data_IF_616128723107
#
_entry.id   IF_616128723107
#
_cell.length_a   1.000
_cell.length_b   1.000
_cell.length_c   1.000
_cell.angle_alpha   90.00
_cell.angle_beta   90.00
_cell.angle_gamma   90.00
#
_symmetry.space_group_name_H-M   'P 1'
#
loop_
_entity.id
_entity.type
_entity.pdbx_description
1 polymer ?
#
# COMPACT_ATOMS: atom_id res chain seq x y z
N UNK A 1 3.64 18.27 -74.61
CA UNK A 1 4.03 17.17 -73.79
C UNK A 1 4.41 17.57 -72.40
N UNK A 2 3.69 16.97 -71.27
CA UNK A 2 4.06 16.86 -70.02
C UNK A 2 3.06 17.90 -68.98
N UNK A 3 1.71 17.07 -68.79
CA UNK A 3 1.01 17.01 -67.32
C UNK A 3 2.01 17.80 -66.46
N UNK A 4 0.67 18.18 -65.10
CA UNK A 4 1.23 19.23 -64.30
C UNK A 4 1.24 18.18 -62.89
N UNK A 5 2.01 18.80 -61.76
CA UNK A 5 1.72 18.02 -60.93
C UNK A 5 1.12 19.15 -59.34
N UNK A 6 0.09 18.98 -59.24
CA UNK A 6 -0.46 19.06 -58.22
C UNK A 6 0.54 18.64 -56.91
N UNK A 7 0.89 19.69 -56.00
CA UNK A 7 1.34 19.28 -55.10
C UNK A 7 0.43 19.47 -53.89
N UNK A 8 -0.74 19.30 -53.78
CA UNK A 8 -2.05 19.57 -52.64
C UNK A 8 -1.31 18.24 -51.93
N UNK A 9 -2.13 17.81 -50.91
CA UNK A 9 -1.93 17.38 -49.51
C UNK A 9 -1.54 16.19 -49.34
N UNK A 10 -0.87 16.67 -47.45
CA UNK A 10 -0.87 15.53 -46.24
C UNK A 10 -0.58 16.33 -45.38
N UNK A 11 -1.86 17.06 -45.14
CA UNK A 11 -2.37 17.35 -43.37
C UNK A 11 -2.93 16.06 -42.66
N UNK A 12 -2.14 14.92 -42.42
CA UNK A 12 -2.57 13.89 -41.95
C UNK A 12 -2.25 14.02 -39.94
N UNK A 13 -3.94 14.01 -39.76
CA UNK A 13 -4.68 13.80 -38.72
C UNK A 13 -3.68 13.71 -37.32
N UNK A 14 -3.31 14.69 -36.86
CA UNK A 14 -3.60 14.29 -35.25
C UNK A 14 -4.02 14.37 -34.61
N UNK A 15 -5.63 13.37 -34.75
CA UNK A 15 -6.25 12.78 -33.96
C UNK A 15 -5.41 12.99 -32.47
N UNK A 16 -5.51 13.51 -31.66
CA UNK A 16 -5.28 13.68 -30.34
C UNK A 16 -6.14 12.64 -29.96
N UNK A 17 -5.77 11.49 -29.86
CA UNK A 17 -6.50 10.67 -29.18
C UNK A 17 -6.85 10.90 -27.64
N UNK A 18 -7.11 12.15 -27.07
CA UNK A 18 -7.78 12.35 -26.07
C UNK A 18 -8.80 11.14 -25.47
N UNK A 19 -7.32 9.79 -24.91
CA UNK A 19 -7.94 9.07 -24.37
C UNK A 19 -8.57 9.25 -23.38
N UNK A 20 -9.52 9.15 -23.25
CA UNK A 20 -10.31 9.50 -22.46
C UNK A 20 -10.33 9.00 -20.98
N UNK A 21 -9.36 8.84 -20.38
CA UNK A 21 -8.72 8.23 -19.19
C UNK A 21 -10.01 8.10 -17.82
N UNK A 22 -11.01 7.25 -18.20
CA UNK A 22 -12.35 7.14 -18.03
C UNK A 22 -12.13 6.37 -16.35
N UNK A 23 -10.81 6.18 -15.63
CA UNK A 23 -10.74 5.83 -14.68
C UNK A 23 -11.16 7.01 -13.48
N UNK A 24 -11.64 6.28 -12.38
CA UNK A 24 -11.81 6.47 -11.21
C UNK A 24 -10.82 6.79 -10.25
N UNK A 25 -9.93 8.20 -9.62
CA UNK A 25 -9.17 8.06 -9.00
C UNK A 25 -9.72 8.43 -7.21
N UNK A 26 -8.56 7.74 -6.67
CA UNK A 26 -8.89 7.74 -5.04
C UNK A 26 -7.26 8.23 -4.98
N UNK A 27 -7.35 9.20 -4.22
CA UNK A 27 -5.97 10.20 -3.71
C UNK A 27 -6.17 10.14 -1.72
N UNK A 28 -5.60 9.19 -1.47
CA UNK A 28 -4.84 9.42 -0.47
C UNK A 28 -3.86 10.51 0.04
N UNK A 29 -4.35 10.90 1.19
CA UNK A 29 -3.09 11.94 1.28
C UNK A 29 -2.28 11.01 3.09
N UNK A 30 -1.49 11.27 3.15
CA UNK A 30 -0.85 10.98 4.00
C UNK A 30 -0.78 10.09 5.72
N UNK A 31 -2.19 11.26 5.95
CA UNK A 31 -2.17 11.13 7.20
C UNK A 31 -3.84 10.18 7.05
N UNK A 32 -4.18 9.91 6.33
CA UNK A 32 -5.40 8.83 5.30
C UNK A 32 -4.63 7.28 5.70
N UNK A 33 -3.91 7.65 5.03
CA UNK A 33 -2.25 6.19 4.45
C UNK A 33 -1.81 5.96 6.20
N UNK A 34 -1.11 6.86 7.12
CA UNK A 34 -1.33 6.44 8.33
C UNK A 34 -2.47 6.02 8.94
N UNK A 35 -3.38 6.15 9.13
CA UNK A 35 -4.87 5.58 9.49
C UNK A 35 -5.15 4.04 9.18
N UNK A 36 -4.97 4.46 7.67
CA UNK A 36 -5.15 2.77 7.17
C UNK A 36 -3.64 1.34 7.76
N UNK A 37 -2.89 2.12 7.38
CA UNK A 37 -1.75 1.12 8.28
C UNK A 37 -1.90 0.94 9.39
N UNK A 38 -2.37 1.90 10.40
CA UNK A 38 -2.41 1.64 12.15
C UNK A 38 -3.73 0.62 12.03
N UNK A 39 -4.78 0.94 11.56
CA UNK A 39 -5.89 -0.27 11.44
C UNK A 39 -5.67 -1.26 11.02
N UNK A 40 -5.06 -1.48 10.08
CA UNK A 40 -4.97 -2.68 9.08
C UNK A 40 -3.35 -3.56 10.20
N UNK A 41 -2.20 -3.19 10.32
CA UNK A 41 -1.49 -3.74 11.17
C UNK A 41 -1.57 -4.08 12.66
N UNK A 42 -1.62 -2.90 13.35
CA UNK A 42 -1.15 -2.29 14.41
C UNK A 42 -2.72 -2.30 15.46
N UNK A 43 -3.29 -3.68 15.57
CA UNK A 43 -4.86 -4.05 16.15
C UNK A 43 -4.96 -4.21 17.87
N UNK A 44 -3.51 -4.72 17.98
CA UNK A 44 -3.46 -5.29 19.06
C UNK A 44 -3.11 -4.20 20.22
N UNK A 45 -3.67 -3.46 20.66
CA UNK A 45 -3.23 -1.92 21.14
C UNK A 45 -2.13 -1.01 20.83
N UNK A 46 -2.63 -0.49 19.40
CA UNK A 46 -1.39 -0.11 18.93
C UNK A 46 0.22 -1.07 18.55
N UNK A 47 -0.07 -2.07 18.72
CA UNK A 47 1.13 -3.08 18.53
C UNK A 47 0.96 -4.18 17.10
N UNK A 48 2.00 -4.28 16.67
CA UNK A 48 2.02 -5.12 15.44
C UNK A 48 2.83 -6.47 15.53
N UNK A 49 2.65 -7.50 16.23
CA UNK A 49 3.50 -8.46 16.40
C UNK A 49 3.74 -9.43 15.42
N UNK A 50 5.21 -9.33 15.50
CA UNK A 50 6.34 -10.16 14.46
C UNK A 50 6.39 -11.69 14.68
N UNK A 51 6.58 -12.03 16.52
CA UNK A 51 6.64 -12.87 17.30
C UNK A 51 5.58 -13.11 18.33
N UNK A 52 4.84 -14.24 19.03
CA UNK A 52 4.21 -13.98 20.18
C UNK A 52 4.41 -14.85 21.10
N UNK A 53 4.77 -14.90 22.19
CA UNK A 53 5.26 -16.29 23.09
C UNK A 53 5.94 -15.64 24.33
N UNK A 54 6.91 -16.72 24.81
CA UNK A 54 7.75 -16.25 25.97
C UNK A 54 8.97 -15.14 25.71
N UNK A 55 9.79 -15.74 23.88
CA UNK A 55 10.42 -15.07 23.50
C UNK A 55 9.57 -14.34 22.00
N UNK A 56 9.32 -13.08 22.95
CA UNK A 56 8.36 -12.42 22.13
C UNK A 56 8.76 -11.09 21.05
N UNK A 57 8.22 -10.71 20.26
CA UNK A 57 8.53 -9.36 18.94
C UNK A 57 7.39 -8.79 18.28
N UNK A 58 7.63 -7.03 18.79
CA UNK A 58 6.70 -6.66 18.18
C UNK A 58 7.04 -5.48 17.87
N UNK A 59 6.41 -4.64 16.55
CA UNK A 59 6.65 -3.14 16.14
C UNK A 59 5.12 -2.45 16.89
N UNK A 60 5.74 -0.99 17.41
CA UNK A 60 4.63 -0.04 18.25
C UNK A 60 5.24 1.23 17.62
N UNK A 61 4.47 2.38 17.74
CA UNK A 61 4.10 3.73 17.57
C UNK A 61 4.35 3.96 15.82
N UNK A 62 4.16 3.37 15.52
CA UNK A 62 4.22 3.51 13.61
C UNK A 62 3.94 5.24 13.23
N UNK A 63 4.59 5.50 12.33
CA UNK A 63 5.18 7.02 11.83
C UNK A 63 5.07 6.75 10.06
N UNK A 64 3.44 6.88 8.97
CA UNK A 64 4.07 6.46 8.33
C UNK A 64 4.25 8.14 7.19
N UNK A 65 5.26 7.61 6.05
CA UNK A 65 5.48 9.20 5.51
C UNK A 65 5.61 7.89 4.28
N UNK A 66 5.30 8.89 2.91
CA UNK A 66 4.95 8.54 1.06
C UNK A 66 5.97 9.60 1.07
N UNK A 67 7.23 8.67 0.78
CA UNK A 67 8.66 9.06 -0.19
C UNK A 67 8.88 8.04 -1.31
N UNK A 68 9.60 8.83 -2.51
CA UNK A 68 10.23 7.32 -3.47
C UNK A 68 9.13 6.38 -3.87
N UNK A 69 8.37 6.91 -4.22
CA UNK A 69 7.47 5.68 -4.78
C UNK A 69 6.91 5.24 -3.70
N UNK A 70 7.23 4.71 -2.71
CA UNK A 70 6.99 4.17 -1.69
C UNK A 70 6.25 4.33 -0.54
N UNK A 71 5.68 3.49 0.59
CA UNK A 71 5.32 3.57 1.56
C UNK A 71 6.08 3.38 2.61
N UNK A 72 6.74 4.03 3.71
CA UNK A 72 7.85 4.43 4.87
C UNK A 72 7.00 4.42 5.69
N UNK A 73 7.59 3.07 6.55
CA UNK A 73 7.12 2.94 8.06
C UNK A 73 7.90 3.01 8.91
N UNK A 74 8.07 3.56 9.33
CA UNK A 74 9.04 3.95 11.05
C UNK A 74 8.27 3.54 11.85
N UNK A 75 8.85 2.15 12.92
CA UNK A 75 8.26 1.91 14.22
C UNK A 75 9.04 1.94 15.42
N UNK A 76 8.90 1.69 16.23
CA UNK A 76 9.93 1.43 17.63
C UNK A 76 9.84 -0.35 17.31
N UNK A 77 10.96 -1.44 17.68
CA UNK A 77 10.87 -2.54 17.46
C UNK A 77 10.78 -3.14 19.02
N UNK A 78 10.12 -3.51 19.78
CA UNK A 78 10.43 -4.46 20.99
C UNK A 78 10.54 -5.78 20.74
N UNK A 79 11.72 -6.45 21.37
CA UNK A 79 11.79 -7.84 21.19
C UNK A 79 12.79 -8.21 22.37
N UNK A 80 12.42 -9.38 22.81
CA UNK A 80 13.42 -10.35 23.42
C UNK A 80 13.14 -11.56 23.06
N UNK A 81 15.00 -11.86 22.38
CA UNK A 81 15.58 -12.67 21.92
C UNK A 81 16.25 -13.61 22.37
N UNK A 82 15.94 -14.93 22.08
CA UNK A 82 16.68 -16.18 22.88
C UNK A 82 16.18 -17.49 23.04
N UNK A 83 16.14 -18.45 24.09
CA UNK A 83 15.53 -19.84 24.49
C UNK A 83 14.51 -19.73 25.14
N UNK A 84 12.87 -20.13 24.30
CA UNK A 84 11.60 -20.35 25.27
C UNK A 84 12.46 -21.62 26.25
N UNK A 85 12.21 -21.36 27.46
CA UNK A 85 12.28 -21.79 29.17
C UNK A 85 11.16 -22.08 29.69
N UNK A 86 10.01 -23.02 29.34
CA UNK A 86 8.98 -22.79 29.86
C UNK A 86 8.47 -22.15 28.95
N UNK A 87 7.43 -21.25 30.30
CA UNK A 87 6.68 -19.70 30.15
C UNK A 87 7.76 -18.57 30.47
N UNK A 88 9.03 -18.38 30.34
CA UNK A 88 10.12 -17.55 30.13
C UNK A 88 11.12 -17.54 28.76
N UNK A 89 11.38 -16.74 28.75
CA UNK A 89 12.32 -16.65 27.57
C UNK A 89 14.62 -15.90 27.97
N UNK A 90 14.90 -17.27 28.66
CA UNK A 90 16.18 -17.07 28.51
C UNK A 90 17.22 -16.19 27.47
N UNK A 91 17.19 -15.11 27.17
CA UNK A 91 17.94 -14.14 26.40
C UNK A 91 17.86 -12.69 26.78
N UNK A 92 18.18 -11.80 25.64
CA UNK A 92 18.55 -10.73 25.24
C UNK A 92 17.54 -9.55 25.03
N UNK A 93 16.91 -8.26 25.82
CA UNK A 93 15.98 -7.66 25.52
C UNK A 93 16.70 -6.74 24.54
N UNK A 94 15.63 -6.65 23.02
CA UNK A 94 16.56 -5.79 22.29
C UNK A 94 15.04 -4.08 21.51
N UNK A 95 15.52 -3.53 22.13
CA UNK A 95 14.87 -2.06 21.67
C UNK A 95 15.34 -1.44 21.01
N UNK A 96 14.71 -0.93 19.57
CA UNK A 96 15.46 0.42 18.64
C UNK A 96 14.01 0.74 17.71
N UNK A 97 14.48 1.62 17.09
CA UNK A 97 13.93 2.03 16.15
C UNK A 97 14.11 1.27 14.31
N UNK A 98 12.89 1.10 13.72
CA UNK A 98 12.95 0.40 12.72
C UNK A 98 12.39 0.80 11.85
N UNK A 99 12.87 1.31 10.44
CA UNK A 99 12.20 2.02 9.31
C UNK A 99 11.81 0.65 8.17
N UNK A 100 10.73 0.60 7.88
CA UNK A 100 10.60 -0.39 6.70
C UNK A 100 9.69 0.32 5.64
N UNK A 101 9.47 -0.75 4.48
CA UNK A 101 9.34 0.44 3.53
C UNK A 101 8.76 -0.49 2.00
N UNK A 102 7.47 -0.01 1.47
CA UNK A 102 6.99 -0.98 0.47
C UNK A 102 6.63 0.15 -0.55
N UNK A 103 6.35 -0.79 -1.69
CA UNK A 103 6.14 -0.08 -2.96
C UNK A 103 4.40 -0.76 -3.16
N UNK A 104 3.54 0.23 -2.66
CA UNK A 104 2.16 -0.01 -2.92
C UNK A 104 1.49 -0.91 -4.78
N UNK A 105 1.01 -1.96 -4.48
CA UNK A 105 0.97 -2.31 -5.89
C UNK A 105 -0.52 -3.06 -5.79
N UNK A 106 -1.15 -3.02 -7.24
CA UNK A 106 -2.45 -3.40 -7.30
C UNK A 106 -2.28 -5.37 -6.78
N UNK A 107 -3.34 -5.98 -5.91
CA UNK A 107 -3.16 -7.17 -5.94
C UNK A 107 -4.73 -7.35 -6.43
N UNK A 108 -5.05 -7.77 -7.21
CA UNK A 108 -6.57 -7.80 -7.59
C UNK A 108 -7.64 -6.84 -7.72
N UNK A 109 -8.72 -6.68 -6.68
CA UNK A 109 -8.90 -5.43 -6.16
C UNK A 109 -8.59 -4.81 -4.90
N UNK A 110 -7.23 -5.11 -4.30
CA UNK A 110 -6.84 -4.81 -3.25
C UNK A 110 -5.51 -3.94 -3.52
N UNK A 111 -5.24 -2.96 -3.20
CA UNK A 111 -3.77 -2.36 -3.13
C UNK A 111 -2.91 -2.74 -1.64
N UNK A 112 -1.69 -3.85 -2.19
CA UNK A 112 -0.95 -4.20 -1.27
C UNK A 112 0.44 -3.62 -1.30
N UNK A 113 0.95 -3.65 -0.06
CA UNK A 113 2.84 -3.24 0.18
C UNK A 113 3.46 -4.74 -0.37
N UNK A 114 3.99 -4.44 -1.74
CA UNK A 114 5.29 -5.33 -2.23
C UNK A 114 6.51 -4.97 -1.96
N UNK A 115 7.56 -5.76 -2.33
CA UNK A 115 9.13 -5.83 -2.56
C UNK A 115 9.21 -4.95 -1.50
N UNK A 116 8.79 -5.29 -0.09
CA UNK A 116 9.31 -4.49 1.41
C UNK A 116 10.88 -4.60 1.70
N UNK A 117 11.36 -3.60 2.42
CA UNK A 117 12.70 -3.50 2.26
C UNK A 117 12.84 -2.53 4.35
N UNK A 118 13.56 -3.46 4.81
CA UNK A 118 14.42 -2.97 5.83
C UNK A 118 15.23 -1.17 5.41
N UNK A 119 14.90 -0.15 5.42
CA UNK A 119 15.54 0.97 5.10
C UNK A 119 16.68 1.66 6.65
N UNK A 120 16.57 1.17 7.65
CA UNK A 120 17.27 1.64 8.67
C UNK A 120 16.58 0.89 10.07
N UNK A 121 18.13 0.78 10.65
CA UNK A 121 17.74 -0.25 11.99
C UNK A 121 18.54 0.89 13.15
N UNK A 122 18.16 1.26 14.21
CA UNK A 122 18.77 2.18 15.46
C UNK A 122 19.93 1.40 15.56
N UNK A 123 20.13 -0.16 15.56
CA UNK A 123 21.30 -0.52 16.63
C UNK A 123 21.21 -1.52 15.43
N UNK A 124 22.87 -2.17 15.20
CA UNK A 124 23.28 -3.62 14.25
C UNK A 124 23.00 -4.44 14.57
N UNK A 125 22.96 -5.23 16.19
CA UNK A 125 22.55 -5.71 16.45
C UNK A 125 20.93 -6.71 15.95
N UNK A 126 19.66 -5.51 16.01
CA UNK A 126 18.34 -5.30 15.54
C UNK A 126 18.55 -5.82 14.32
N UNK A 127 19.70 -4.74 13.32
CA UNK A 127 19.15 -5.39 11.91
C UNK A 127 19.56 -7.02 11.65
N UNK A 128 20.26 -7.48 12.63
CA UNK A 128 21.00 -8.92 12.09
C UNK A 128 19.51 -9.69 12.73
N UNK A 129 18.86 -9.33 13.68
CA UNK A 129 17.21 -10.35 14.26
C UNK A 129 15.98 -9.86 13.04
N UNK A 130 16.30 -8.65 13.08
CA UNK A 130 15.44 -8.22 12.12
C UNK A 130 15.43 -8.99 10.27
N UNK A 131 16.82 -9.39 10.15
CA UNK A 131 17.20 -9.73 8.82
C UNK A 131 17.02 -11.38 8.74
N UNK A 132 17.41 -11.62 9.81
CA UNK A 132 17.21 -13.41 10.14
C UNK A 132 16.11 -13.74 10.47
N UNK A 133 15.39 -13.60 10.81
CA UNK A 133 13.78 -13.82 11.48
C UNK A 133 12.73 -13.36 10.91
N UNK A 134 12.64 -11.80 10.98
CA UNK A 134 11.54 -11.09 11.42
C UNK A 134 11.18 -10.08 10.04
N UNK A 135 11.79 -10.04 8.86
CA UNK A 135 11.34 -9.31 7.70
C UNK A 135 10.60 -10.36 7.07
N UNK A 136 10.69 -11.62 6.84
CA UNK A 136 9.83 -12.65 6.12
C UNK A 136 8.49 -12.92 6.73
N UNK A 137 8.40 -12.12 7.58
CA UNK A 137 6.87 -12.26 8.02
C UNK A 137 6.29 -10.90 8.15
N UNK A 138 6.94 -9.75 8.01
CA UNK A 138 6.18 -8.49 7.46
C UNK A 138 5.52 -8.53 6.32
N UNK A 139 3.92 -9.04 6.42
CA UNK A 139 2.65 -9.33 5.48
C UNK A 139 2.81 -7.91 4.68
N UNK A 140 2.25 -7.44 4.15
CA UNK A 140 1.63 -6.54 2.72
C UNK A 140 0.95 -5.69 3.96
N UNK A 141 2.10 -4.36 4.56
CA UNK A 141 1.81 -3.33 5.59
C UNK A 141 0.58 -2.67 5.18
N UNK A 142 -0.37 -2.25 4.37
CA UNK A 142 -1.10 -2.06 3.64
C UNK A 142 -2.28 -2.79 2.39
N UNK A 143 -3.44 -3.03 3.17
CA UNK A 143 -4.47 -4.17 2.60
C UNK A 143 -5.97 -2.78 2.39
N UNK A 144 -5.63 -1.93 1.41
CA UNK A 144 -6.54 -1.11 0.84
C UNK A 144 -7.60 -2.09 0.16
N UNK A 145 -8.67 -2.69 0.58
CA UNK A 145 -9.81 -2.93 -0.74
C UNK A 145 -10.27 -1.84 -1.42
N UNK A 146 -10.25 -1.40 -2.43
CA UNK A 146 -10.49 -0.61 -3.33
C UNK A 146 -12.09 -0.99 -3.68
N UNK A 147 -12.75 -2.02 -3.62
CA UNK A 147 -13.74 -2.45 -4.04
C UNK A 147 -15.00 -2.17 -3.05
N UNK A 148 -14.17 -2.30 -1.94
CA UNK A 148 -15.13 -2.10 -0.22
C UNK A 148 -15.35 -0.95 -0.57
N UNK A 149 -14.61 0.31 -0.79
CA UNK A 149 -14.35 1.72 -0.64
C UNK A 149 -15.29 2.06 -1.34
N UNK A 150 -15.46 1.77 -2.53
CA UNK A 150 -16.28 1.94 -3.85
C UNK A 150 -17.90 1.68 -3.19
N UNK A 151 -17.96 0.73 -2.84
CA UNK A 151 -19.14 0.24 -2.50
C UNK A 151 -19.81 0.67 -1.29
N UNK A 152 -19.34 1.37 -0.32
CA UNK A 152 -19.28 2.04 0.50
C UNK A 152 -20.13 3.80 0.05
N UNK A 153 -19.35 3.84 -0.70
CA UNK A 153 -19.29 5.25 -0.90
C UNK A 153 -20.86 5.43 -1.99
N UNK A 154 -20.80 4.52 -2.91
CA UNK A 154 -22.36 3.84 -4.12
C UNK A 154 -23.23 3.79 -2.97
N UNK A 155 -23.26 3.12 -1.86
CA UNK A 155 -24.37 3.13 -0.48
C UNK A 155 -24.56 4.11 0.13
N UNK A 156 -23.63 5.12 0.52
CA UNK A 156 -24.17 6.31 1.06
C UNK A 156 -24.53 7.53 0.46
N UNK A 157 -24.67 7.32 -0.79
CA UNK A 157 -25.17 8.16 -1.95
C UNK A 157 -26.59 8.18 -1.68
N UNK A 158 -27.61 7.08 -1.13
CA UNK A 158 -28.95 7.28 -0.67
C UNK A 158 -30.09 7.14 -2.28
N UNK A 159 -29.52 6.55 -2.97
CA UNK A 159 -30.27 5.85 -4.00
C UNK A 159 -31.01 5.04 -3.90
N UNK A 160 -32.29 5.08 -4.66
CA UNK A 160 -33.69 3.99 -4.84
C UNK A 160 -32.93 3.03 -5.63
N UNK A 161 -31.82 2.97 -6.45
CA UNK A 161 -31.05 2.00 -6.74
C UNK A 161 -30.02 0.91 -6.32
N UNK A 162 -30.83 -0.45 -6.54
CA UNK A 162 -29.80 -1.51 -6.06
C UNK A 162 -28.59 -1.64 -6.84
N UNK A 163 -27.38 -0.69 -6.32
CA UNK A 163 -26.14 -0.27 -6.90
C UNK A 163 -24.97 -1.71 -7.33
N UNK A 164 -24.77 -2.56 -7.97
CA UNK A 164 -23.89 -4.11 -7.85
C UNK A 164 -22.89 -3.28 -8.82
N UNK A 165 -21.64 -3.54 -8.30
CA UNK A 165 -20.13 -3.66 -8.86
C UNK A 165 -19.71 -4.91 -9.35
N UNK A 166 -19.68 -4.71 -10.51
CA UNK A 166 -19.69 -6.16 -11.21
C UNK A 166 -18.49 -6.25 -11.42
N UNK A 167 -17.58 -5.65 -12.18
CA UNK A 167 -16.00 -5.95 -12.64
C UNK A 167 -14.89 -4.17 -12.21
N UNK A 168 -14.19 -4.52 -10.90
CA UNK A 168 -13.58 -3.84 -10.65
C UNK A 168 -11.71 -4.14 -10.84
N UNK A 169 -11.16 -2.92 -11.83
CA UNK A 169 -10.11 -3.07 -12.15
C UNK A 169 -9.07 -1.97 -11.58
N UNK A 170 -8.00 -2.48 -10.58
CA UNK A 170 -7.23 -1.11 -10.52
C UNK A 170 -5.97 -1.07 -11.78
N UNK A 171 -5.76 0.13 -12.21
CA UNK A 171 -5.16 0.55 -13.54
C UNK A 171 -3.63 0.93 -13.09
N UNK A 172 -4.08 1.32 -12.03
CA UNK A 172 -2.13 2.10 -11.83
C UNK A 172 -2.34 2.55 -10.20
N UNK A 173 -1.16 2.19 -9.65
CA UNK A 173 -0.86 2.77 -8.29
C UNK A 173 0.10 3.47 -7.83
N UNK A 174 0.30 4.96 -7.57
CA UNK A 174 1.02 5.83 -7.19
C UNK A 174 1.62 6.56 -6.07
N UNK A 175 2.62 6.30 -5.53
CA UNK A 175 3.01 7.52 -4.45
C UNK A 175 4.14 8.40 -5.27
N UNK A 176 3.44 9.72 -5.11
CA UNK A 176 4.47 10.84 -5.14
C UNK A 176 3.62 12.26 -4.74
N UNK A 177 4.11 13.43 -4.51
CA UNK A 177 3.97 14.71 -4.40
C UNK A 177 3.10 14.25 -1.99
N UNK A 178 3.70 13.03 -1.54
CA UNK A 178 3.46 13.04 -0.59
C UNK A 178 1.96 12.35 -0.15
N UNK A 179 1.32 11.78 -0.78
CA UNK A 179 -0.41 10.76 -1.75
C UNK A 179 0.26 9.91 -2.27
N UNK A 180 -0.81 9.53 -2.04
CA UNK A 180 -1.02 7.44 -2.33
C UNK A 180 -2.10 7.97 -3.62
N UNK A 181 -1.79 7.64 -4.60
CA UNK A 181 -2.93 7.73 -5.88
C UNK A 181 -3.49 6.22 -6.35
N UNK A 182 -4.84 6.04 -6.35
CA UNK A 182 -5.23 4.48 -7.16
C UNK A 182 -5.98 4.59 -8.35
N UNK A 183 -6.16 4.75 -8.82
CA UNK A 183 -6.54 4.84 -10.42
C UNK A 183 -7.24 3.21 -10.77
N UNK A 184 -8.48 3.23 -11.05
CA UNK A 184 -9.48 2.36 -11.03
C UNK A 184 -10.68 2.24 -12.25
N UNK A 185 -10.98 1.58 -12.76
CA UNK A 185 -12.03 1.43 -13.98
C UNK A 185 -13.07 0.38 -12.99
N UNK A 186 -14.25 1.05 -12.95
CA UNK A 186 -15.36 0.06 -12.31
C UNK A 186 -16.62 -0.20 -13.44
N UNK A 187 -17.51 -1.13 -13.40
CA UNK A 187 -18.74 -1.44 -14.25
C UNK A 187 -19.42 -1.45 -13.32
N UNK A 188 -20.68 -0.57 -13.34
CA UNK A 188 -21.84 -0.68 -12.26
C UNK A 188 -22.67 -0.77 -12.88
N UNK A 189 -23.77 -1.93 -12.26
CA UNK A 189 -25.25 -2.19 -12.89
C UNK A 189 -26.16 -1.52 -11.93
N UNK A 190 -27.51 -0.63 -11.70
CA UNK A 190 -28.12 -0.52 -11.41
C UNK A 190 -29.51 -1.41 -11.58
N UNK A 191 -30.27 -1.59 -10.38
CA UNK A 191 -31.89 -2.32 -10.60
C UNK A 191 -32.66 -1.42 -9.65
#
# INVERSE_FOLDING_TARGET
MRVPFLRATLVALAFLASAAANGAEIVLEQSAVQKLVVESLFRDHGRYWLQKGACSAFLDNPTVTLSGGRVVIRSHLSARVGMDFGNSCAGVDLASWATVSGEPSAQGTAVRLTNIRVEDVGDANTRIVLDSGLAPTLPGALELDVLKAVRSMLQGAGGQLQVDVQALTITSVRVADNKLSVVFDFKVVGR
#
